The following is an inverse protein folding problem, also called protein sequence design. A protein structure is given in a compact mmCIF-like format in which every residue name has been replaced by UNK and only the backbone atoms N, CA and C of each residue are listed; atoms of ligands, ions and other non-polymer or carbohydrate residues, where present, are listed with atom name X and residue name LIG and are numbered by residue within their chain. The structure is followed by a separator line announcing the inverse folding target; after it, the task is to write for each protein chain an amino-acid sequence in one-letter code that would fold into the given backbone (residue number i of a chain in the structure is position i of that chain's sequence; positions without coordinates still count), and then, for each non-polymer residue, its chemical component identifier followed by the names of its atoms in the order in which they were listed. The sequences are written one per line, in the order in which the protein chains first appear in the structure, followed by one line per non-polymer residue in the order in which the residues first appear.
data_IF_605849818038
#
_entry.id   IF_605849818038
#
_cell.length_a   1.000
_cell.length_b   1.000
_cell.length_c   1.000
_cell.angle_alpha   90.00
_cell.angle_beta   90.00
_cell.angle_gamma   90.00
#
_symmetry.space_group_name_H-M   'P 1'
#
loop_
_entity.id
_entity.type
_entity.pdbx_description
1 polymer ?
#
# COMPACT_ATOMS: atom_id res chain seq x y z
N UNK A 1 9.59 2.55 -4.96
CA UNK A 1 8.63 2.67 -4.08
C UNK A 1 9.03 1.70 -2.97
N UNK A 2 8.68 1.93 -1.56
CA UNK A 2 8.84 0.58 -0.47
C UNK A 2 9.65 1.78 0.62
N UNK A 3 9.84 1.33 1.73
CA UNK A 3 10.60 2.28 2.71
C UNK A 3 11.88 2.63 2.99
N UNK A 4 12.72 1.72 1.97
CA UNK A 4 13.89 2.03 2.04
C UNK A 4 13.78 3.57 1.02
N UNK A 5 13.27 4.12 0.51
CA UNK A 5 13.43 5.24 -0.98
C UNK A 5 12.90 6.23 0.56
N UNK A 6 12.46 6.54 1.37
CA UNK A 6 12.93 7.72 2.01
C UNK A 6 13.98 8.17 2.83
N UNK A 7 14.37 7.40 3.71
CA UNK A 7 16.41 7.50 3.52
C UNK A 7 17.17 8.24 2.42
N UNK A 8 16.84 7.43 1.06
CA UNK A 8 17.36 8.09 -0.07
C UNK A 8 17.40 9.12 -0.62
N UNK A 9 16.28 9.52 -0.24
CA UNK A 9 15.16 10.95 -0.72
C UNK A 9 16.02 12.24 0.28
N UNK A 10 16.36 11.45 1.43
CA UNK A 10 16.71 12.85 1.86
C UNK A 10 18.41 12.75 2.04
N UNK A 11 18.80 11.86 1.75
CA UNK A 11 20.18 11.76 1.31
C UNK A 11 20.61 12.21 -0.03
N UNK A 12 19.60 12.39 -0.91
CA UNK A 12 19.61 13.54 -2.31
C UNK A 12 19.36 14.87 -1.94
N UNK A 13 19.16 15.40 -0.58
CA UNK A 13 19.43 16.53 0.00
C UNK A 13 18.64 17.98 -0.88
N UNK A 14 17.40 17.30 -1.93
CA UNK A 14 16.69 18.18 -2.35
C UNK A 14 15.61 18.80 -1.43
N UNK A 15 15.09 19.59 -2.01
CA UNK A 15 14.28 20.70 -1.10
C UNK A 15 12.59 20.36 -1.01
N UNK A 16 12.24 19.26 -2.22
CA UNK A 16 11.30 18.95 -2.31
C UNK A 16 10.98 17.40 -1.32
N UNK A 17 12.06 17.24 -0.68
CA UNK A 17 11.88 15.57 0.55
C UNK A 17 11.92 16.54 1.40
N UNK A 18 11.93 17.13 2.05
CA UNK A 18 11.96 17.74 3.01
C UNK A 18 10.31 18.06 3.71
N UNK A 19 10.10 17.52 4.98
CA UNK A 19 8.91 17.36 5.52
C UNK A 19 8.12 16.05 5.21
N UNK A 20 8.76 14.59 4.17
CA UNK A 20 8.55 13.12 4.06
C UNK A 20 9.46 12.66 5.37
N UNK A 21 7.98 11.80 6.19
CA UNK A 21 8.61 10.62 6.79
C UNK A 21 7.64 9.19 6.83
N UNK A 22 8.52 8.60 7.79
CA UNK A 22 7.92 7.03 6.72
C UNK A 22 7.72 6.72 9.04
N UNK A 23 6.27 6.27 8.52
CA UNK A 23 5.80 5.22 9.75
C UNK A 23 5.76 3.84 9.54
N UNK A 24 6.74 2.74 9.85
CA UNK A 24 7.12 1.90 9.99
C UNK A 24 5.85 0.80 10.23
N UNK A 25 4.48 -0.55 9.30
CA UNK A 25 3.81 -0.99 9.85
C UNK A 25 4.03 -2.10 9.47
N UNK A 26 4.19 -3.57 10.44
CA UNK A 26 4.38 -4.62 10.51
C UNK A 26 2.85 -5.49 10.51
N UNK A 27 2.84 -6.28 8.89
CA UNK A 27 1.45 -6.84 9.39
C UNK A 27 1.98 -8.92 9.66
N UNK A 28 1.25 -8.99 10.44
CA UNK A 28 1.23 -10.34 10.87
C UNK A 28 0.11 -10.99 10.52
N UNK A 29 -0.16 -12.77 10.39
CA UNK A 29 -0.73 -13.38 10.01
C UNK A 29 -0.91 -14.84 10.53
N UNK A 30 -2.02 -15.66 11.26
CA UNK A 30 -2.27 -16.94 11.76
C UNK A 30 -2.02 -17.55 10.01
N UNK A 31 -0.98 -18.34 9.93
CA UNK A 31 -0.79 -19.33 8.64
C UNK A 31 -1.42 -20.79 10.00
N UNK A 32 -2.54 -21.34 8.92
CA UNK A 32 -2.91 -22.75 9.03
C UNK A 32 -1.82 -23.63 8.66
N UNK A 33 -1.19 -24.55 9.63
CA UNK A 33 -0.12 -25.76 9.43
C UNK A 33 -0.68 -27.60 8.75
N UNK A 34 -2.31 -27.19 9.03
CA UNK A 34 -3.05 -28.65 9.19
C UNK A 34 -3.70 -28.22 7.12
N UNK A 35 -3.01 -29.71 6.27
CA UNK A 35 -3.20 -30.07 5.27
C UNK A 35 -4.78 -29.68 4.94
N UNK A 36 -5.91 -30.57 5.63
CA UNK A 36 -7.48 -30.85 5.46
C UNK A 36 -7.75 -29.50 5.44
N UNK A 37 -7.46 -28.77 6.49
CA UNK A 37 -8.40 -27.47 6.61
C UNK A 37 -7.76 -26.89 4.89
N UNK A 38 -6.41 -26.75 4.51
CA UNK A 38 -6.10 -26.01 3.48
C UNK A 38 -6.81 -26.79 2.38
N UNK A 39 -6.86 -27.79 2.57
CA UNK A 39 -7.34 -27.92 1.05
C UNK A 39 -8.77 -27.82 0.92
N UNK A 40 -9.44 -27.26 1.77
CA UNK A 40 -11.10 -27.24 1.73
C UNK A 40 -11.54 -25.12 1.26
N UNK A 41 -10.40 -24.50 1.71
CA UNK A 41 -10.42 -22.90 1.04
C UNK A 41 -9.52 -23.26 0.26
N UNK A 42 -10.46 -22.54 -0.88
CA UNK A 42 -10.06 -22.85 -1.96
C UNK A 42 -10.25 -21.09 -2.75
N UNK A 43 -10.73 -19.93 -1.59
CA UNK A 43 -10.99 -18.44 -2.47
C UNK A 43 -10.39 -17.73 -1.13
N UNK A 44 -10.48 -16.28 -1.16
CA UNK A 44 -10.10 -15.45 -0.57
C UNK A 44 -11.52 -15.11 0.00
N UNK A 45 -11.90 -14.94 1.47
CA UNK A 45 -13.09 -15.23 2.05
C UNK A 45 -13.16 -13.73 3.47
N UNK A 46 -13.41 -12.53 2.70
CA UNK A 46 -14.24 -11.43 3.64
C UNK A 46 -14.90 -11.45 4.91
N UNK A 47 -14.53 -11.16 5.91
CA UNK A 47 -15.65 -10.76 6.98
C UNK A 47 -16.52 -9.53 7.33
N UNK A 48 -17.52 -9.68 7.95
CA UNK A 48 -17.83 -8.24 8.16
C UNK A 48 -17.16 -7.01 9.38
N UNK A 49 -16.89 -5.94 8.32
CA UNK A 49 -15.83 -5.36 9.25
C UNK A 49 -16.52 -4.96 10.69
N UNK A 50 -15.73 -5.54 11.95
CA UNK A 50 -16.39 -4.98 13.34
C UNK A 50 -16.36 -3.54 13.35
N UNK A 51 -17.36 -3.12 14.09
CA UNK A 51 -17.41 -1.54 14.57
C UNK A 51 -16.60 -1.00 15.07
N UNK A 52 -16.06 -0.16 14.20
CA UNK A 52 -15.22 1.04 14.53
C UNK A 52 -13.30 0.64 14.16
N UNK A 53 -13.67 -0.65 13.19
CA UNK A 53 -12.11 -1.06 12.53
C UNK A 53 -11.92 0.12 11.48
N UNK A 54 -11.04 0.41 10.99
CA UNK A 54 -11.14 0.93 9.33
C UNK A 54 -11.14 0.30 8.43
N UNK A 55 -11.30 0.82 7.76
CA UNK A 55 -12.28 0.12 6.63
C UNK A 55 -10.94 -0.66 5.82
N UNK A 56 -9.27 -0.41 5.72
CA UNK A 56 -8.76 -1.23 5.19
C UNK A 56 -7.76 -2.14 5.81
N UNK A 57 -8.74 -2.45 7.31
CA UNK A 57 -7.93 -3.52 8.17
C UNK A 57 -8.88 -5.11 8.94
N UNK A 58 -9.71 -5.13 8.09
CA UNK A 58 -10.45 -6.44 8.41
C UNK A 58 -9.60 -7.66 8.32
N UNK A 59 -10.24 -8.58 9.02
CA UNK A 59 -9.46 -9.74 9.15
C UNK A 59 -10.08 -10.46 7.64
N UNK A 60 -9.44 -11.41 7.52
CA UNK A 60 -10.21 -12.18 6.27
C UNK A 60 -9.12 -13.95 5.80
N UNK A 61 -9.98 -14.79 5.95
CA UNK A 61 -9.50 -16.23 5.44
C UNK A 61 -8.49 -16.17 3.76
N UNK A 62 -7.37 -16.19 3.64
CA UNK A 62 -6.92 -15.84 2.37
C UNK A 62 -6.15 -17.35 1.83
N UNK A 63 -7.03 -17.48 0.97
CA UNK A 63 -6.20 -18.73 0.24
C UNK A 63 -5.07 -18.52 -0.77
N UNK A 64 -3.23 -18.57 -0.85
CA UNK A 64 -2.35 -18.11 -1.44
C UNK A 64 -1.45 -19.65 -1.73
N UNK A 65 -0.71 -19.48 -2.60
CA UNK A 65 0.38 -20.21 -3.05
C UNK A 65 1.63 -19.42 -2.48
N UNK A 66 1.98 -20.09 -1.91
CA UNK A 66 3.89 -19.41 -0.98
C UNK A 66 4.78 -20.72 -1.67
N UNK A 67 5.57 -20.27 -2.30
CA UNK A 67 6.56 -20.88 -3.00
C UNK A 67 6.09 -22.37 -3.62
N UNK A 68 5.02 -22.36 -4.32
CA UNK A 68 4.59 -23.41 -5.13
C UNK A 68 3.63 -24.47 -4.15
N UNK A 69 2.91 -23.63 -2.82
CA UNK A 69 2.49 -24.60 -2.12
C UNK A 69 1.53 -23.86 -1.56
N UNK A 70 -0.12 -24.74 -1.58
CA UNK A 70 -1.04 -24.22 -0.87
C UNK A 70 -1.55 -23.73 0.59
N UNK A 71 -1.37 -22.63 1.08
CA UNK A 71 -1.56 -22.51 2.36
C UNK A 71 -2.62 -21.36 2.39
N UNK A 72 -3.36 -21.62 3.90
CA UNK A 72 -4.28 -20.47 4.71
C UNK A 72 -3.76 -19.89 5.40
N UNK A 73 -4.41 -18.26 5.13
CA UNK A 73 -3.65 -17.36 6.39
C UNK A 73 -4.64 -16.68 6.61
N UNK A 74 -4.95 -16.48 7.82
CA UNK A 74 -6.19 -15.53 8.67
C UNK A 74 -5.36 -14.13 9.25
N UNK A 75 -5.87 -12.81 9.35
CA UNK A 75 -5.56 -11.49 9.06
C UNK A 75 -5.74 -10.43 8.16
N UNK A 76 -5.30 -9.47 8.24
CA UNK A 76 -4.23 -8.84 9.20
C UNK A 76 -3.88 -8.55 10.36
N UNK A 77 -3.29 -8.77 11.16
CA UNK A 77 -2.80 -8.15 12.37
C UNK A 77 -1.85 -7.27 12.30
N UNK A 78 -1.60 -5.90 12.95
CA UNK A 78 -0.91 -5.18 13.33
C UNK A 78 0.15 -6.08 13.96
N UNK A 79 1.26 -5.64 13.68
CA UNK A 79 3.08 -6.00 14.45
C UNK A 79 3.36 -4.64 14.88
N UNK A 80 4.69 -4.67 15.33
CA UNK A 80 5.14 -3.19 15.53
C UNK A 80 6.55 -3.67 14.76
N UNK A 81 7.54 -2.55 14.16
CA UNK A 81 8.52 -2.78 14.01
C UNK A 81 9.08 -1.82 13.64
N UNK A 82 10.51 -0.99 13.83
CA UNK A 82 11.49 -0.04 13.52
C UNK A 82 11.31 0.06 12.22
N UNK A 83 12.08 -1.13 11.74
CA UNK A 83 12.47 -1.28 10.24
C UNK A 83 11.70 -0.95 9.04
N UNK A 84 12.52 -0.09 8.22
CA UNK A 84 11.54 -0.07 6.80
C UNK A 84 12.12 -0.74 5.95
N UNK A 85 12.68 -2.14 5.83
CA UNK A 85 12.86 -3.15 5.18
C UNK A 85 12.82 -4.28 6.36
N UNK A 86 12.79 -5.37 4.97
CA UNK A 86 12.71 -7.06 5.53
C UNK A 86 13.99 -7.23 6.31
N UNK A 87 14.54 -6.87 5.98
CA UNK A 87 16.34 -7.03 6.78
C UNK A 87 16.72 -5.50 6.95
N UNK A 88 16.15 -4.93 7.35
CA UNK A 88 16.89 -3.28 7.53
C UNK A 88 16.98 -3.01 9.44
N UNK A 89 17.34 -2.38 9.28
CA UNK A 89 17.77 -1.72 10.87
C UNK A 89 17.05 -1.55 11.82
N UNK A 90 16.58 -2.12 13.15
CA UNK A 90 15.69 -1.54 13.74
C UNK A 90 15.75 0.02 13.82
N UNK A 91 17.15 0.47 13.69
CA UNK A 91 17.44 2.13 13.84
C UNK A 91 17.46 2.87 12.42
N UNK A 92 16.29 2.24 11.60
CA UNK A 92 15.60 3.07 10.39
C UNK A 92 14.62 4.38 10.69
N UNK A 93 13.64 3.92 11.94
CA UNK A 93 12.82 4.70 12.50
C UNK A 93 13.50 5.85 12.67
N UNK A 94 14.14 6.02 13.90
CA UNK A 94 15.03 6.93 15.04
C UNK A 94 16.05 7.42 13.85
N UNK A 95 16.61 6.58 12.81
CA UNK A 95 17.04 8.09 12.10
C UNK A 95 17.00 8.26 10.92
N UNK A 96 15.76 7.71 10.86
CA UNK A 96 14.57 8.94 10.00
C UNK A 96 14.06 10.22 9.88
N UNK A 97 13.96 10.27 11.50
CA UNK A 97 13.74 11.75 11.99
C UNK A 97 14.86 12.43 11.97
N UNK A 98 14.33 13.92 11.81
CA UNK A 98 14.70 14.61 11.02
C UNK A 98 13.85 15.73 11.69
N UNK A 99 15.02 17.12 11.98
CA UNK A 99 14.17 18.63 12.42
C UNK A 99 12.74 19.07 11.84
N UNK A 100 13.28 18.76 10.26
CA UNK A 100 11.86 19.12 8.95
C UNK A 100 10.73 18.03 9.10
N UNK A 101 11.27 16.72 9.20
CA UNK A 101 10.05 15.55 9.57
C UNK A 101 9.30 15.58 11.24
N UNK A 102 9.73 15.67 11.94
CA UNK A 102 9.22 15.41 13.49
C UNK A 102 7.90 15.93 13.49
N UNK A 103 7.83 17.09 12.96
CA UNK A 103 5.95 18.06 13.56
C UNK A 103 5.04 17.21 12.72
N UNK A 104 5.69 16.88 11.24
CA UNK A 104 4.76 16.24 10.34
C UNK A 104 4.31 14.33 11.06
N UNK A 105 5.37 14.19 11.21
CA UNK A 105 4.98 12.88 11.89
C UNK A 105 4.26 12.44 13.03
N UNK A 106 4.74 13.59 14.50
CA UNK A 106 3.85 13.16 15.40
C UNK A 106 1.95 13.88 15.08
N UNK A 107 1.99 15.08 14.15
CA UNK A 107 0.95 15.60 13.59
C UNK A 107 0.40 14.71 12.97
N UNK A 108 0.49 14.02 12.15
CA UNK A 108 0.35 12.37 11.57
C UNK A 108 -0.76 12.01 12.76
N UNK A 109 0.12 11.32 13.67
CA UNK A 109 -0.26 10.26 14.45
C UNK A 109 -1.26 11.00 15.56
N UNK A 110 -1.71 12.51 15.92
CA UNK A 110 -2.80 13.24 16.38
C UNK A 110 -3.92 13.29 15.47
N UNK A 111 -3.63 13.77 13.99
CA UNK A 111 -4.86 13.57 13.46
C UNK A 111 -5.69 12.22 12.97
N UNK A 112 -4.61 11.14 13.63
CA UNK A 112 -5.20 9.68 13.17
C UNK A 112 -5.49 9.07 14.42
N UNK A 113 -5.79 9.43 15.50
CA UNK A 113 -5.51 8.45 16.53
C UNK A 113 -6.98 7.42 17.12
N UNK A 114 -7.36 7.40 15.56
CA UNK A 114 -8.95 6.51 15.86
C UNK A 114 -7.73 5.26 15.16
N UNK A 115 -7.04 5.53 13.59
CA UNK A 115 -6.02 4.38 13.71
C UNK A 115 -4.98 4.20 14.31
N UNK A 116 -4.38 5.19 15.25
CA UNK A 116 -3.09 4.77 15.76
C UNK A 116 -3.73 3.52 17.45
N UNK A 117 -4.80 4.25 18.20
CA UNK A 117 -5.13 3.52 18.84
C UNK A 117 -5.32 1.88 18.66
N UNK A 118 -5.86 1.71 17.12
CA UNK A 118 -6.90 0.52 16.53
C UNK A 118 -5.18 -0.15 16.61
N UNK A 119 -3.94 0.29 15.58
CA UNK A 119 -2.74 -0.39 15.78
C UNK A 119 -2.73 -0.55 17.06
N UNK A 120 -2.47 0.02 18.01
CA UNK A 120 -1.61 -0.03 19.32
C UNK A 120 -2.49 -1.81 20.14
N UNK A 121 -3.91 -1.09 19.82
CA UNK A 121 -4.86 -2.41 20.40
C UNK A 121 -4.30 -3.89 19.43
N UNK A 122 -4.10 -3.75 18.33
CA UNK A 122 -4.09 -4.69 17.65
C UNK A 122 -2.07 -5.33 17.88
N UNK A 123 -1.48 -4.43 18.22
CA UNK A 123 -0.06 -4.70 18.37
C UNK A 123 0.16 -5.51 19.99
N UNK A 124 -0.84 -5.09 20.75
CA UNK A 124 -0.68 -5.71 22.39
C UNK A 124 -1.88 -6.55 22.89
N UNK A 125 -2.22 -7.27 21.58
CA UNK A 125 -3.33 -8.27 21.42
C UNK A 125 -2.30 -9.76 21.92
N UNK A 126 -2.80 -10.78 22.86
CA UNK A 126 -2.21 -12.10 23.23
C UNK A 126 -2.17 -12.83 21.61
N UNK A 127 -1.68 -13.76 21.91
CA UNK A 127 -1.26 -14.94 20.65
C UNK A 127 -3.49 -15.57 20.99
N UNK A 128 -4.18 -15.32 21.82
CA UNK A 128 -5.65 -15.80 22.11
C UNK A 128 -6.29 -15.18 22.21
N UNK A 129 -6.15 -13.70 21.82
CA UNK A 129 -6.89 -12.56 21.27
C UNK A 129 -7.07 -12.74 19.79
N UNK A 130 -6.21 -13.06 18.90
CA UNK A 130 -5.72 -13.74 18.14
C UNK A 130 -6.55 -14.66 17.58
N UNK A 131 -6.45 -15.63 18.00
CA UNK A 131 -7.15 -16.80 17.74
C UNK A 131 -8.81 -16.96 18.18
N UNK A 132 -9.02 -15.96 19.06
CA UNK A 132 -10.57 -15.58 19.11
C UNK A 132 -11.18 -14.98 17.95
N UNK A 133 -10.49 -14.07 16.88
CA UNK A 133 -11.01 -13.40 16.13
C UNK A 133 -11.14 -14.53 15.12
N UNK A 134 -9.92 -15.29 15.00
CA UNK A 134 -9.83 -16.54 13.86
C UNK A 134 -11.70 -17.39 14.25
N UNK A 135 -11.50 -18.04 15.34
CA UNK A 135 -12.94 -18.89 15.48
C UNK A 135 -13.96 -18.27 15.14
N UNK A 136 -13.92 -16.61 15.02
CA UNK A 136 -15.12 -16.14 14.88
C UNK A 136 -15.60 -16.21 13.19
N UNK A 137 -14.66 -16.79 12.38
CA UNK A 137 -14.64 -16.64 11.23
C UNK A 137 -14.77 -18.36 10.83
N UNK A 138 -13.68 -19.30 11.76
CA UNK A 138 -13.81 -19.92 10.86
C UNK A 138 -14.04 -21.24 12.43
N UNK A 139 -15.26 -21.67 13.55
CA UNK A 139 -15.43 -21.69 14.58
C UNK A 139 -15.01 -23.24 14.89
N UNK A 140 -14.98 -24.19 14.26
CA UNK A 140 -13.98 -25.55 14.29
C UNK A 140 -12.65 -25.27 14.48
N UNK A 141 -12.26 -24.04 14.18
CA UNK A 141 -10.43 -23.77 14.53
C UNK A 141 -9.93 -24.35 15.64
N UNK A 142 -8.45 -25.44 15.38
CA UNK A 142 -8.55 -25.60 16.50
C UNK A 142 -6.84 -24.67 16.87
N UNK A 143 -6.41 -24.26 17.51
CA UNK A 143 -4.92 -23.75 18.13
C UNK A 143 -3.52 -23.86 17.53
N UNK A 144 -3.74 -25.19 17.71
CA UNK A 144 -2.49 -26.00 17.14
C UNK A 144 -2.21 -26.17 16.26
N UNK A 145 -3.12 -25.85 14.73
CA UNK A 145 -3.17 -25.67 13.83
C UNK A 145 -2.57 -24.48 12.99
N UNK A 146 -2.52 -23.53 14.06
CA UNK A 146 -2.07 -22.11 13.48
C UNK A 146 -0.93 -21.93 14.30
N UNK A 147 -0.09 -20.84 13.49
CA UNK A 147 0.96 -20.16 13.77
C UNK A 147 1.15 -18.77 13.32
N UNK A 148 1.75 -18.29 13.98
CA UNK A 148 1.75 -16.39 13.82
C UNK A 148 3.31 -16.15 13.20
N UNK A 149 2.77 -15.56 11.87
CA UNK A 149 3.62 -15.57 10.71
C UNK A 149 4.25 -14.07 10.49
N UNK A 150 4.92 -13.57 10.10
CA UNK A 150 5.64 -11.84 9.88
C UNK A 150 5.38 -11.88 8.24
N UNK A 151 3.97 -11.50 7.52
CA UNK A 151 4.26 -11.95 6.27
C UNK A 151 5.21 -10.00 5.24
N UNK A 152 4.77 -9.65 6.22
CA UNK A 152 5.82 -7.89 5.72
C UNK A 152 6.06 -6.53 6.29
N UNK A 153 6.95 -6.01 5.66
CA UNK A 153 7.27 -4.97 6.38
C UNK A 153 6.39 -3.53 5.02
N UNK A 154 6.03 -2.92 5.94
CA UNK A 154 5.51 -1.49 4.89
C UNK A 154 5.71 -0.20 5.80
N UNK A 155 5.86 0.67 4.61
CA UNK A 155 6.32 2.48 5.68
C UNK A 155 5.21 3.18 4.84
N UNK A 156 4.39 3.44 5.53
CA UNK A 156 3.51 4.33 5.64
C UNK A 156 4.18 6.01 5.03
N UNK A 157 4.00 6.42 4.58
CA UNK A 157 4.43 7.81 3.89
C UNK A 157 3.59 8.34 5.01
N UNK A 158 3.73 9.97 5.56
CA UNK A 158 3.97 11.20 5.98
C UNK A 158 4.50 12.01 5.27
N UNK A 159 3.86 12.79 4.14
CA UNK A 159 3.69 14.18 3.62
C UNK A 159 3.37 15.18 4.66
N UNK A 160 4.48 16.25 4.90
CA UNK A 160 4.09 17.88 5.08
C UNK A 160 2.93 18.99 4.52
N UNK A 161 1.65 18.92 4.50
CA UNK A 161 0.90 19.75 4.25
C UNK A 161 1.18 21.10 4.27
N UNK A 162 0.79 21.94 3.55
CA UNK A 162 1.00 23.51 3.57
C UNK A 162 0.55 24.25 4.62
N UNK A 163 0.08 23.79 5.84
CA UNK A 163 -0.19 24.11 7.28
C UNK A 163 0.80 23.76 8.11
N UNK A 164 2.04 23.12 7.67
CA UNK A 164 2.95 21.87 8.04
C UNK A 164 2.55 20.85 8.68
N UNK A 165 1.50 20.43 8.80
CA UNK A 165 1.20 19.48 9.90
C UNK A 165 1.55 17.90 8.85
N UNK A 166 1.55 16.92 9.16
CA UNK A 166 1.57 15.76 8.41
C UNK A 166 0.57 15.19 7.89
N UNK A 167 0.31 14.25 6.74
CA UNK A 167 -0.91 13.81 6.59
C UNK A 167 -0.18 12.39 5.84
N UNK A 168 -1.16 11.31 6.01
CA UNK A 168 -0.71 10.04 5.86
C UNK A 168 -0.81 9.65 4.42
N UNK A 169 -0.22 9.38 3.74
CA UNK A 169 -0.49 9.27 2.26
C UNK A 169 -0.44 7.47 1.84
N UNK A 170 -1.91 6.96 1.55
CA UNK A 170 -1.90 5.83 1.17
C UNK A 170 -1.73 5.08 -0.16
N UNK A 171 -0.89 6.36 -1.07
CA UNK A 171 -0.66 5.76 -2.70
C UNK A 171 0.52 5.53 -2.84
N UNK A 172 1.02 5.87 -3.82
CA UNK A 172 2.38 6.01 -4.48
C UNK A 172 2.77 7.64 -4.67
N UNK A 173 3.09 8.13 -4.12
CA UNK A 173 3.42 9.75 -3.92
C UNK A 173 5.11 9.76 -4.97
N UNK A 174 4.81 10.62 -6.19
CA UNK A 174 5.86 10.96 -6.82
C UNK A 174 6.43 12.49 -6.58
N UNK A 175 8.07 12.32 -6.21
CA UNK A 175 8.29 13.50 -5.69
C UNK A 175 9.58 13.44 -7.02
N UNK A 176 9.86 15.13 -7.61
CA UNK A 176 10.37 15.21 -8.47
C UNK A 176 11.44 16.89 -8.03
N UNK A 177 12.60 16.93 -8.02
CA UNK A 177 13.03 18.06 -8.17
C UNK A 177 13.19 18.90 -8.91
N UNK A 178 13.21 20.19 -8.66
CA UNK A 178 12.50 21.40 -9.35
C UNK A 178 13.89 21.10 -10.93
N UNK A 179 14.91 21.07 -10.80
CA UNK A 179 15.92 20.66 -12.11
C UNK A 179 15.63 19.97 -12.72
N UNK A 180 14.50 18.87 -12.52
CA UNK A 180 14.52 17.54 -13.01
C UNK A 180 15.43 16.38 -13.38
N UNK A 181 16.41 16.85 -12.41
CA UNK A 181 17.23 15.50 -11.99
C UNK A 181 16.99 13.97 -11.55
N UNK A 182 16.30 14.20 -10.98
CA UNK A 182 15.51 13.09 -9.65
C UNK A 182 14.12 13.03 -9.63
N UNK A 183 13.87 11.72 -9.72
CA UNK A 183 12.48 11.44 -9.50
C UNK A 183 12.47 10.26 -8.52
N UNK A 184 11.90 10.17 -6.91
CA UNK A 184 11.71 9.46 -6.05
C UNK A 184 9.93 9.09 -6.24
N UNK A 185 9.57 7.64 -6.52
CA UNK A 185 8.52 7.36 -6.05
C UNK A 185 8.49 6.11 -4.23
N UNK A 186 7.91 7.18 -3.70
CA UNK A 186 7.70 6.90 -2.39
C UNK A 186 6.79 5.96 -2.33
N UNK A 187 6.41 5.01 -1.15
CA UNK A 187 5.50 4.56 -0.21
C UNK A 187 4.67 3.27 -1.25
N UNK A 188 3.25 3.37 -1.24
CA UNK A 188 3.00 1.78 -2.05
C UNK A 188 3.35 1.71 -3.37
N UNK A 189 3.97 0.30 -3.64
CA UNK A 189 4.53 0.23 -4.87
C UNK A 189 3.06 0.19 -5.83
N UNK A 190 3.15 0.93 -7.38
CA UNK A 190 2.38 0.73 -7.86
C UNK A 190 1.58 -0.46 -8.36
N UNK A 191 0.24 -0.75 -8.41
CA UNK A 191 -0.21 -2.37 -8.87
C UNK A 191 -0.07 -1.93 -10.10
N UNK A 192 -0.50 -3.10 -11.61
CA UNK A 192 -0.78 -2.63 -12.51
C UNK A 192 -2.00 -1.58 -12.80
N UNK A 193 -2.93 -1.37 -11.71
CA UNK A 193 -3.82 -0.61 -12.50
C UNK A 193 -3.39 1.61 -12.03
N UNK A 194 -2.48 1.42 -11.68
CA UNK A 194 -2.13 2.77 -11.47
C UNK A 194 -0.42 3.14 -11.82
N UNK A 195 0.01 1.68 -12.36
CA UNK A 195 1.71 2.02 -12.93
C UNK A 195 1.60 2.66 -13.89
N UNK A 196 0.72 2.76 -15.00
CA UNK A 196 0.70 3.24 -16.23
C UNK A 196 0.47 4.65 -15.56
N UNK A 197 -0.32 5.79 -15.01
CA UNK A 197 -1.15 6.85 -14.67
C UNK A 197 0.73 7.46 -13.94
N UNK A 198 0.61 7.01 -13.10
CA UNK A 198 1.85 7.20 -12.48
C UNK A 198 3.45 7.42 -13.00
N UNK A 199 3.44 6.37 -14.50
CA UNK A 199 4.29 6.82 -15.07
C UNK A 199 4.53 7.92 -15.80
N UNK A 200 3.14 8.23 -16.49
CA UNK A 200 2.77 9.59 -17.19
C UNK A 200 3.07 10.29 -16.44
N UNK A 201 2.81 10.42 -15.16
CA UNK A 201 2.82 11.93 -14.39
C UNK A 201 4.46 11.85 -14.33
N UNK A 202 5.55 11.02 -13.81
CA UNK A 202 6.47 11.13 -14.01
C UNK A 202 7.19 11.79 -15.25
N UNK A 203 6.88 11.26 -16.52
CA UNK A 203 7.17 11.61 -18.08
C UNK A 203 6.92 13.12 -18.10
N UNK A 204 5.58 13.26 -17.48
CA UNK A 204 4.99 14.86 -17.65
C UNK A 204 6.01 15.65 -17.10
N UNK A 205 6.19 15.71 -15.24
CA UNK A 205 6.97 16.73 -15.05
C UNK A 205 8.53 16.79 -14.99
N UNK A 206 9.09 15.74 -15.54
CA UNK A 206 10.31 14.91 -15.58
C UNK A 206 11.16 15.89 -16.99
N UNK A 207 10.01 15.68 -18.45
CA UNK A 207 10.31 15.18 -19.62
C UNK A 207 9.40 16.14 -20.31
N UNK A 208 8.97 17.55 -20.03
CA UNK A 208 7.57 18.29 -20.46
C UNK A 208 7.95 18.32 -21.86
N UNK A 209 9.29 18.42 -22.15
CA UNK A 209 9.45 18.44 -23.97
C UNK A 209 9.63 17.19 -24.93
N UNK A 210 9.72 16.14 -24.32
CA UNK A 210 9.54 14.92 -24.50
C UNK A 210 7.57 15.05 -24.59
N UNK A 211 6.87 14.99 -23.77
CA UNK A 211 5.31 14.77 -23.74
C UNK A 211 4.73 16.05 -24.75
N UNK A 212 5.54 17.23 -24.98
CA UNK A 212 4.81 18.33 -26.05
C UNK A 212 4.89 17.56 -27.10
N UNK A 213 6.12 16.73 -27.60
CA UNK A 213 6.90 16.25 -29.11
C UNK A 213 5.41 15.49 -29.98
N UNK A 214 5.18 15.93 -30.87
CA UNK A 214 4.26 15.23 -31.61
C UNK A 214 4.03 14.13 -31.54
N UNK A 215 5.39 13.23 -32.16
CA UNK A 215 5.64 12.00 -31.99
C UNK A 215 5.13 10.89 -30.52
N UNK A 216 5.60 11.58 -29.38
CA UNK A 216 5.37 10.82 -28.13
C UNK A 216 3.38 10.97 -27.86
N UNK A 217 3.21 11.95 -28.45
CA UNK A 217 1.37 12.28 -28.24
C UNK A 217 1.09 11.34 -29.15
N UNK A 218 1.40 11.03 -30.28
CA UNK A 218 1.08 9.89 -31.22
C UNK A 218 1.12 8.44 -30.78
N UNK A 219 2.25 8.69 -30.14
CA UNK A 219 2.77 6.83 -29.80
C UNK A 219 2.04 6.58 -28.24
N UNK A 220 1.24 7.50 -26.97
CA UNK A 220 0.64 7.69 -26.33
C UNK A 220 -0.79 7.21 -26.53
N UNK A 221 -1.56 7.81 -27.97
CA UNK A 221 -2.76 7.88 -28.65
C UNK A 221 -3.30 6.42 -28.72
N UNK A 222 -1.69 5.93 -29.51
CA UNK A 222 -2.07 4.86 -30.19
C UNK A 222 -1.90 3.62 -29.16
N UNK A 223 -1.40 3.39 -27.56
CA UNK A 223 -0.98 2.56 -26.74
C UNK A 223 -2.03 2.85 -25.78
N UNK A 224 -2.53 3.95 -25.74
CA UNK A 224 -4.14 4.81 -24.47
C UNK A 224 -4.88 5.19 -25.52
N UNK A 225 -5.74 4.93 -26.05
CA UNK A 225 -7.20 5.60 -26.78
C UNK A 225 -7.25 6.85 -26.47
N UNK A 226 -7.54 6.56 -24.85
CA UNK A 226 -7.97 7.50 -24.31
C UNK A 226 -6.94 8.89 -23.97
N UNK A 227 -6.34 8.71 -24.24
CA UNK A 227 -5.11 9.82 -23.23
C UNK A 227 -5.00 10.90 -23.95
N UNK A 228 -5.44 11.72 -22.79
CA UNK A 228 -5.85 13.58 -22.80
C UNK A 228 -7.73 13.45 -22.44
N UNK A 229 -8.31 12.67 -22.22
CA UNK A 229 -10.11 12.60 -22.01
C UNK A 229 -10.07 12.02 -21.05
N UNK A 230 -11.17 12.63 -20.31
CA UNK A 230 -11.54 12.37 -18.70
C UNK A 230 -12.94 11.27 -19.23
N UNK A 231 -12.71 10.33 -18.75
CA UNK A 231 -13.86 8.97 -18.91
C UNK A 231 -14.61 9.22 -17.99
N UNK A 232 -14.55 10.03 -16.71
CA UNK A 232 -15.38 10.59 -15.86
C UNK A 232 -16.45 11.67 -16.53
N UNK A 233 -15.98 12.32 -17.16
CA UNK A 233 -16.87 13.43 -17.79
C UNK A 233 -17.40 12.88 -19.40
N UNK A 234 -17.22 12.35 -20.19
CA UNK A 234 -17.02 11.57 -21.16
C UNK A 234 -18.21 10.15 -21.24
N UNK A 235 -19.25 10.47 -20.63
CA UNK A 235 -19.85 8.77 -20.77
C UNK A 235 -20.13 8.23 -21.98
N UNK A 236 -19.72 8.54 -23.20
CA UNK A 236 -19.86 8.07 -24.62
C UNK A 236 -18.37 7.28 -24.41
N UNK A 237 -17.50 7.66 -24.62
CA UNK A 237 -15.89 7.47 -24.49
C UNK A 237 -15.48 6.46 -23.33
N UNK A 238 -16.84 6.66 -22.02
CA UNK A 238 -16.49 5.83 -20.93
C UNK A 238 -17.26 4.39 -21.15
N UNK A 239 -17.92 4.14 -22.19
CA UNK A 239 -18.87 3.28 -22.61
C UNK A 239 -18.32 2.63 -23.25
N UNK A 240 -17.60 3.02 -24.45
CA UNK A 240 -17.22 2.92 -25.78
C UNK A 240 -15.60 1.68 -25.06
N UNK A 241 -15.36 2.59 -24.24
CA UNK A 241 -13.83 1.78 -23.61
C UNK A 241 -14.17 1.08 -23.15
N UNK A 242 -15.13 0.51 -22.18
CA UNK A 242 -15.58 -0.53 -21.33
C UNK A 242 -15.99 -1.51 -22.23
N UNK A 243 -16.49 -1.51 -23.39
CA UNK A 243 -17.35 -2.50 -24.24
C UNK A 243 -16.37 -2.77 -25.26
N UNK A 244 -15.33 -1.95 -25.67
CA UNK A 244 -13.75 -2.57 -26.20
C UNK A 244 -12.73 -3.29 -25.28
N UNK A 245 -13.31 -3.03 -24.04
CA UNK A 245 -11.85 -3.78 -23.01
C UNK A 245 -12.63 -5.25 -22.71
N UNK A 246 -14.19 -5.34 -22.35
CA UNK A 246 -14.61 -6.24 -21.96
C UNK A 246 -14.76 -7.21 -23.33
N UNK A 247 -14.80 -7.12 -24.60
CA UNK A 247 -14.65 -7.75 -25.70
C UNK A 247 -13.45 -8.32 -26.07
N UNK A 248 -12.29 -7.29 -25.26
CA UNK A 248 -11.02 -7.97 -25.65
C UNK A 248 -10.46 -9.32 -24.50
N UNK A 249 -11.09 -8.88 -23.15
CA UNK A 249 -11.07 -9.56 -22.12
C UNK A 249 -12.12 -10.87 -21.61
N UNK A 250 -13.07 -10.52 -23.00
CA UNK A 250 -13.64 -11.84 -22.82
C UNK A 250 -14.56 -11.75 -21.66
N UNK A 251 -14.85 -10.70 -20.93
CA UNK A 251 -15.81 -10.60 -19.95
C UNK A 251 -17.48 -10.06 -20.48
N UNK A 252 -17.97 -10.28 -22.10
CA UNK A 252 -19.30 -10.18 -22.25
C UNK A 252 -19.77 -11.78 -21.91
N UNK A 253 -20.06 -12.04 -20.91
CA UNK A 253 -20.83 -13.45 -20.39
C UNK A 253 -22.38 -12.73 -19.53
#
# INVERSE_FOLDING_TARGET
AGGGAIPLLDACGIPEGKGYGGFPVSGQFLRCTNPDIIAQHQAKVYGKAAVGSPPMSVPHLDTRMLDGVRSLLFGPYAGFSTKFLKNGSYLDLPLSVEAHNVWPLLSAGIQNIALTKYLIKQVVQSPEDRFEALVQYYPEANQDDWELVTAGQRVQIIKKDKDGNGVLKFGTEVVCSQDRTLSALLGASPGASTSVSIMIEVLQRMFPDLMEASQTLQTLRSIIPTYGHSLIDDDELCTKTREWTSGILKLDD
#
